data_IF_137992001485
#
_entry.id   IF_137992001485
#
_cell.length_a   1.000
_cell.length_b   1.000
_cell.length_c   1.000
_cell.angle_alpha   90.00
_cell.angle_beta   90.00
_cell.angle_gamma   90.00
#
_symmetry.space_group_name_H-M   'P 1'
#
loop_
_entity.id
_entity.type
_entity.pdbx_description
1 polymer ?
#
# COMPACT_ATOMS: atom_id res chain seq x y z
N UNK A 1 -43.69 31.12 49.60
CA UNK A 1 -42.87 29.97 48.86
C UNK A 1 -42.95 29.79 47.89
N UNK A 2 -42.33 29.98 46.75
CA UNK A 2 -41.36 29.52 45.90
C UNK A 2 -41.69 28.03 45.89
N UNK A 3 -41.88 27.81 44.74
CA UNK A 3 -41.16 27.44 43.37
C UNK A 3 -41.77 27.62 41.78
N UNK A 4 -41.38 28.01 41.08
CA UNK A 4 -41.55 27.97 39.64
C UNK A 4 -40.61 27.35 39.08
N UNK A 5 -40.60 26.09 38.49
CA UNK A 5 -40.15 25.22 38.15
C UNK A 5 -39.75 25.65 36.77
N UNK A 6 -38.65 25.88 36.60
CA UNK A 6 -38.25 25.90 34.94
C UNK A 6 -37.62 24.77 34.71
N UNK A 7 -38.22 24.48 33.36
CA UNK A 7 -37.51 23.29 32.85
C UNK A 7 -36.77 24.03 31.41
N UNK A 8 -35.74 23.67 31.04
CA UNK A 8 -34.90 23.95 30.30
C UNK A 8 -35.34 22.98 28.80
N UNK A 9 -36.15 23.43 28.08
CA UNK A 9 -36.10 22.74 26.47
C UNK A 9 -34.61 22.99 25.86
N UNK A 10 -34.33 21.80 26.09
CA UNK A 10 -32.53 21.52 25.08
C UNK A 10 -33.58 20.78 24.12
N UNK A 11 -34.02 21.60 22.61
CA UNK A 11 -34.73 21.09 21.47
C UNK A 11 -32.95 20.44 20.87
N UNK A 12 -32.75 19.23 20.66
CA UNK A 12 -31.52 18.84 19.86
C UNK A 12 -31.72 19.30 18.33
N UNK A 13 -30.76 19.96 18.61
CA UNK A 13 -30.56 20.27 16.60
C UNK A 13 -29.93 19.32 16.26
N UNK A 14 -30.41 17.91 15.91
CA UNK A 14 -29.60 17.50 14.93
C UNK A 14 -29.89 18.25 13.79
N UNK A 15 -28.70 18.25 13.28
CA UNK A 15 -28.92 18.50 11.80
C UNK A 15 -29.00 17.50 10.76
N UNK A 16 -30.14 17.52 9.96
CA UNK A 16 -30.43 16.90 9.15
C UNK A 16 -29.46 16.88 8.05
N UNK A 17 -28.36 16.04 7.75
CA UNK A 17 -27.41 16.14 6.55
C UNK A 17 -28.79 16.19 5.74
N UNK A 18 -28.83 16.43 4.51
CA UNK A 18 -29.71 16.80 3.24
C UNK A 18 -28.87 15.06 2.60
N UNK A 19 -29.95 14.84 1.96
CA UNK A 19 -29.49 13.18 0.88
C UNK A 19 -28.65 14.07 -0.04
N UNK A 20 -27.64 13.80 -0.39
CA UNK A 20 -26.29 14.70 -1.74
C UNK A 20 -27.21 14.60 -2.99
N UNK A 21 -27.39 15.69 -3.48
CA UNK A 21 -27.61 15.82 -5.02
C UNK A 21 -26.89 15.85 -6.21
N UNK A 22 -27.03 15.57 -7.85
CA UNK A 22 -26.20 16.16 -8.37
C UNK A 22 -25.71 17.48 -8.64
N UNK A 23 -26.42 18.23 -8.19
CA UNK A 23 -26.38 19.90 -8.07
C UNK A 23 -25.76 20.09 -7.24
N UNK A 24 -25.05 19.24 -5.97
CA UNK A 24 -24.09 19.72 -4.99
C UNK A 24 -22.55 19.80 -5.50
N UNK A 25 -22.34 19.42 -6.80
CA UNK A 25 -20.96 19.08 -7.53
C UNK A 25 -21.11 19.43 -9.03
N UNK A 26 -19.75 20.49 -8.37
CA UNK A 26 -19.20 21.42 -10.12
C UNK A 26 -19.10 20.81 -10.73
N UNK A 27 -18.86 19.39 -11.16
CA UNK A 27 -18.43 18.38 -12.43
C UNK A 27 -19.22 17.27 -12.59
N UNK A 28 -19.47 16.98 -13.85
CA UNK A 28 -19.93 15.56 -13.98
C UNK A 28 -19.20 14.73 -14.86
N UNK A 29 -19.25 13.97 -15.50
CA UNK A 29 -18.36 12.18 -16.07
C UNK A 29 -19.42 11.14 -16.68
N UNK A 30 -20.08 11.14 -17.30
CA UNK A 30 -20.91 9.93 -17.62
C UNK A 30 -19.91 8.79 -17.78
N UNK A 31 -20.42 7.78 -16.86
CA UNK A 31 -19.53 6.23 -17.10
C UNK A 31 -20.31 5.32 -17.94
N UNK A 32 -19.69 4.73 -18.29
CA UNK A 32 -19.81 3.64 -19.57
C UNK A 32 -19.60 2.36 -19.01
N UNK A 33 -20.87 1.69 -18.47
CA UNK A 33 -20.33 0.43 -17.52
C UNK A 33 -20.18 -0.37 -18.65
N UNK A 34 -19.54 -1.85 -19.26
CA UNK A 34 -19.27 -2.78 -20.56
C UNK A 34 -20.32 -3.72 -19.32
N UNK A 35 -21.25 -4.44 -19.77
CA UNK A 35 -21.95 -5.56 -19.87
C UNK A 35 -23.12 -5.28 -18.88
N UNK A 36 -23.74 -7.08 -18.12
CA UNK A 36 -24.46 -6.64 -17.04
C UNK A 36 -23.82 -7.02 -15.57
N UNK A 37 -22.74 -6.84 -15.61
CA UNK A 37 -21.91 -7.23 -14.30
C UNK A 37 -22.44 -6.00 -13.35
N UNK A 38 -22.93 -6.25 -11.90
CA UNK A 38 -23.57 -5.34 -10.73
C UNK A 38 -21.87 -4.62 -10.20
N UNK A 39 -21.13 -4.84 -10.92
CA UNK A 39 -19.73 -4.56 -10.33
C UNK A 39 -18.97 -4.53 -11.34
N UNK A 40 -18.48 -2.82 -11.10
CA UNK A 40 -17.16 -1.90 -11.61
C UNK A 40 -16.32 -2.04 -10.65
N UNK A 41 -15.32 -1.25 -11.50
CA UNK A 41 -13.95 -0.45 -11.03
C UNK A 41 -13.84 0.80 -12.00
N UNK A 42 -13.32 1.73 -11.27
CA UNK A 42 -13.51 3.25 -11.98
C UNK A 42 -12.03 3.51 -11.61
N UNK A 43 -11.08 3.82 -12.75
CA UNK A 43 -9.74 4.51 -12.26
C UNK A 43 -10.07 6.14 -12.97
N UNK A 44 -9.35 6.77 -11.71
CA UNK A 44 -9.60 8.26 -11.83
C UNK A 44 -8.52 8.95 -12.87
N UNK A 45 -8.82 9.87 -13.67
CA UNK A 45 -7.97 10.21 -15.00
C UNK A 45 -7.56 11.61 -14.62
N UNK A 46 -6.56 11.90 -14.79
CA UNK A 46 -6.28 13.59 -14.83
C UNK A 46 -7.25 14.61 -14.86
N UNK A 47 -8.46 14.42 -15.43
CA UNK A 47 -9.51 15.18 -15.80
C UNK A 47 -10.04 15.28 -14.66
N UNK A 48 -10.67 14.52 -13.86
CA UNK A 48 -11.23 14.28 -12.66
C UNK A 48 -10.31 14.70 -11.75
N UNK A 49 -8.92 14.40 -11.55
CA UNK A 49 -8.39 15.26 -10.44
C UNK A 49 -8.21 16.59 -10.64
N UNK A 50 -8.28 17.37 -11.71
CA UNK A 50 -8.22 18.34 -11.71
C UNK A 50 -9.36 19.07 -11.20
N UNK A 51 -10.55 18.95 -11.09
CA UNK A 51 -11.99 19.40 -10.40
C UNK A 51 -12.26 18.58 -8.94
N UNK A 52 -11.25 17.73 -8.52
CA UNK A 52 -11.59 17.62 -7.09
C UNK A 52 -10.93 18.85 -6.28
N UNK A 53 -12.29 19.05 -5.17
CA UNK A 53 -11.90 20.10 -4.14
C UNK A 53 -10.77 19.47 -2.85
N UNK A 54 -10.97 18.61 -2.61
CA UNK A 54 -10.45 18.50 -1.60
C UNK A 54 -9.39 16.66 -1.92
N UNK A 55 -8.40 16.79 -0.92
CA UNK A 55 -7.51 16.00 -0.95
C UNK A 55 -7.71 14.18 -0.42
N UNK A 56 -8.59 13.99 0.12
CA UNK A 56 -9.26 13.18 1.13
C UNK A 56 -10.32 12.43 -0.52
N UNK A 57 -10.37 12.57 -1.40
CA UNK A 57 -11.60 12.33 -2.47
C UNK A 57 -12.95 12.45 -1.81
N UNK A 58 -13.40 12.83 -1.07
CA UNK A 58 -14.91 12.45 -0.63
C UNK A 58 -15.27 13.44 -1.45
N UNK A 59 -14.97 14.18 -2.25
CA UNK A 59 -16.06 15.02 -2.88
C UNK A 59 -16.47 13.66 -4.43
N UNK A 60 -16.14 12.92 -4.08
CA UNK A 60 -16.63 11.92 -5.71
C UNK A 60 -17.52 11.16 -4.97
N UNK A 61 -18.99 11.16 -5.97
CA UNK A 61 -20.07 10.48 -5.70
C UNK A 61 -20.02 9.87 -6.78
N UNK A 62 -21.04 8.87 -7.35
CA UNK A 62 -21.70 8.62 -8.53
C UNK A 62 -23.06 8.44 -8.18
N UNK A 63 -23.72 8.74 -8.83
CA UNK A 63 -25.57 8.96 -9.29
C UNK A 63 -25.88 8.01 -10.32
N UNK A 64 -26.92 7.38 -9.70
CA UNK A 64 -28.12 6.45 -11.31
C UNK A 64 -28.52 7.99 -11.90
N UNK A 65 -29.39 7.34 -13.24
CA UNK A 65 -30.52 7.85 -13.32
C UNK A 65 -31.56 8.59 -12.79
N UNK A 66 -31.69 8.18 -11.65
CA UNK A 66 -32.83 8.71 -10.59
C UNK A 66 -32.21 9.77 -10.11
N UNK A 67 -30.69 10.41 -9.85
CA UNK A 67 -29.94 11.28 -8.78
C UNK A 67 -29.58 10.48 -7.75
N UNK A 68 -29.77 9.25 -7.22
CA UNK A 68 -29.64 8.63 -6.11
C UNK A 68 -28.31 8.28 -5.93
N UNK A 69 -27.56 8.54 -5.04
CA UNK A 69 -26.21 8.22 -4.75
C UNK A 69 -26.20 6.82 -4.70
N UNK A 70 -25.45 6.07 -5.80
CA UNK A 70 -24.85 4.68 -5.43
C UNK A 70 -23.62 4.05 -4.27
N UNK A 71 -23.06 3.33 -3.94
CA UNK A 71 -22.40 2.55 -3.83
C UNK A 71 -21.06 2.50 -4.49
N UNK A 72 -20.27 3.63 -3.51
CA UNK A 72 -18.85 3.91 -4.68
C UNK A 72 -17.64 4.11 -3.56
N UNK A 73 -16.73 3.49 -3.53
CA UNK A 73 -15.72 3.73 -2.59
C UNK A 73 -14.48 3.02 -3.70
N UNK A 74 -13.03 3.88 -2.21
CA UNK A 74 -11.91 3.14 -2.76
C UNK A 74 -11.52 2.04 -2.63
N UNK A 75 -11.01 1.24 -3.85
CA UNK A 75 -10.51 -0.31 -4.20
C UNK A 75 -9.31 -0.25 -3.50
N UNK A 76 -9.18 -1.40 -2.09
CA UNK A 76 -7.77 -1.58 -2.24
C UNK A 76 -6.99 -2.28 -3.26
N UNK A 77 -5.51 -1.26 -2.90
CA UNK A 77 -4.57 -2.32 -3.71
C UNK A 77 -5.07 -3.74 -3.70
N UNK A 78 -4.86 -4.24 -4.98
CA UNK A 78 -5.16 -5.70 -4.85
C UNK A 78 -3.99 -6.44 -4.58
N UNK A 79 -4.08 -7.49 -3.68
CA UNK A 79 -2.73 -8.36 -3.41
C UNK A 79 -2.69 -9.69 -4.00
N UNK A 80 -1.52 -9.88 -4.75
CA UNK A 80 -1.62 -10.92 -5.75
C UNK A 80 -0.43 -12.06 -5.28
N UNK A 81 -1.20 -12.96 -4.33
CA UNK A 81 0.19 -13.48 -3.58
C UNK A 81 0.89 -14.97 -4.77
N UNK A 82 2.65 -13.90 -4.98
CA UNK A 82 3.55 -14.22 -5.71
C UNK A 82 3.87 -15.72 -4.64
N UNK A 83 4.93 -16.17 -5.56
CA UNK A 83 6.01 -17.50 -4.98
C UNK A 83 7.00 -16.69 -5.67
N UNK A 84 8.27 -16.41 -4.92
CA UNK A 84 9.34 -16.40 -4.98
C UNK A 84 10.37 -17.38 -4.99
N UNK A 85 11.34 -17.91 -5.72
CA UNK A 85 12.83 -19.01 -5.92
C UNK A 85 14.27 -18.26 -5.73
N UNK A 86 14.53 -18.92 -4.80
CA UNK A 86 16.03 -18.41 -4.81
C UNK A 86 16.72 -19.58 -4.62
N UNK A 87 17.68 -20.00 -5.39
CA UNK A 87 19.13 -21.16 -5.18
C UNK A 87 19.86 -20.81 -4.14
N UNK A 88 19.98 -22.05 -3.24
CA UNK A 88 20.46 -22.38 -1.69
C UNK A 88 21.62 -22.98 -2.33
N UNK A 89 22.87 -22.54 -0.81
CA UNK A 89 23.56 -23.55 -1.11
C UNK A 89 23.50 -24.59 0.14
N UNK A 90 24.03 -25.45 -0.20
CA UNK A 90 23.71 -26.76 0.35
C UNK A 90 25.02 -27.94 -0.39
N UNK A 91 24.87 -29.17 1.34
CA UNK A 91 25.98 -30.02 1.26
C UNK A 91 25.81 -31.22 1.50
N UNK A 92 26.39 -32.40 1.30
CA UNK A 92 26.30 -33.53 2.13
C UNK A 92 26.57 -33.94 3.48
N UNK A 93 25.99 -34.03 4.28
CA UNK A 93 26.69 -34.57 5.66
C UNK A 93 26.83 -35.56 6.21
N UNK A 94 28.19 -36.25 6.39
CA UNK A 94 27.95 -37.89 7.54
C UNK A 94 27.46 -37.69 8.79
N UNK A 95 25.94 -38.75 8.92
CA UNK A 95 25.36 -38.52 10.26
C UNK A 95 26.48 -40.01 10.83
N UNK A 96 26.72 -39.25 12.39
CA UNK A 96 27.66 -40.46 13.38
C UNK A 96 26.20 -41.01 14.03
N UNK A 97 26.33 -42.22 13.81
CA UNK A 97 24.47 -43.01 14.74
C UNK A 97 25.28 -42.47 16.52
N UNK A 98 24.34 -41.57 16.88
CA UNK A 98 24.39 -41.73 18.30
C UNK A 98 24.16 -43.10 19.12
N UNK A 99 25.25 -43.35 20.19
CA UNK A 99 25.26 -44.47 20.96
C UNK A 99 24.50 -43.47 22.35
N UNK A 100 22.96 -43.61 22.14
CA UNK A 100 22.70 -43.23 23.64
C UNK A 100 22.34 -41.75 23.81
N UNK A 101 21.24 -41.04 23.69
CA UNK A 101 20.98 -40.02 24.33
C UNK A 101 21.59 -38.88 23.75
N UNK A 102 21.25 -38.28 22.98
CA UNK A 102 21.79 -36.68 22.13
C UNK A 102 22.54 -36.79 21.21
N UNK A 103 21.48 -36.64 19.87
CA UNK A 103 22.75 -36.12 18.40
C UNK A 103 24.06 -35.17 18.65
N UNK A 104 25.12 -35.71 19.29
CA UNK A 104 26.34 -35.01 19.31
C UNK A 104 27.01 -35.11 17.91
N UNK A 105 27.01 -34.14 17.66
CA UNK A 105 27.79 -34.03 16.20
C UNK A 105 28.95 -33.45 16.28
N UNK A 106 30.12 -34.35 15.77
CA UNK A 106 31.18 -34.37 16.27
C UNK A 106 32.25 -32.65 15.02
N UNK A 107 31.60 -31.97 14.78
CA UNK A 107 31.86 -30.82 14.40
C UNK A 107 32.49 -30.01 15.03
N UNK A 108 33.89 -29.89 15.56
CA UNK A 108 34.56 -29.83 16.87
C UNK A 108 35.22 -28.31 16.02
N UNK A 109 33.89 -27.25 16.08
CA UNK A 109 33.96 -25.82 16.02
C UNK A 109 34.42 -25.19 16.72
N UNK A 110 35.91 -24.43 16.49
CA UNK A 110 36.47 -24.03 16.65
C UNK A 110 36.33 -22.35 16.92
N UNK A 111 35.49 -21.27 17.55
CA UNK A 111 35.43 -20.20 17.36
C UNK A 111 36.49 -19.57 18.06
N UNK A 112 36.75 -18.23 17.76
CA UNK A 112 37.50 -17.63 18.25
C UNK A 112 37.49 -16.31 19.27
N UNK A 113 37.26 -15.65 19.80
CA UNK A 113 36.65 -14.63 20.92
C UNK A 113 35.82 -13.77 20.42
N UNK A 114 36.00 -13.44 18.57
CA UNK A 114 35.27 -12.80 17.86
C UNK A 114 34.62 -13.16 17.30
N UNK A 115 34.09 -14.41 17.41
CA UNK A 115 33.05 -15.53 16.88
C UNK A 115 33.42 -15.77 15.32
N UNK A 116 34.00 -15.24 14.71
CA UNK A 116 34.32 -16.00 13.57
C UNK A 116 34.64 -17.63 13.05
N UNK A 117 34.12 -18.45 12.19
CA UNK A 117 34.44 -19.79 11.93
C UNK A 117 35.72 -19.60 10.97
N UNK A 118 37.14 -20.68 11.75
CA UNK A 118 37.87 -20.40 10.97
C UNK A 118 38.37 -21.73 10.18
N UNK A 119 37.97 -22.89 10.83
CA UNK A 119 38.27 -24.85 10.64
C UNK A 119 37.29 -25.29 10.45
N UNK A 120 37.15 -26.53 9.41
CA UNK A 120 36.33 -27.57 9.55
C UNK A 120 36.90 -28.95 8.95
N UNK A 121 37.14 -29.60 9.91
CA UNK A 121 37.50 -30.64 9.99
C UNK A 121 36.84 -31.94 9.93
N UNK A 122 36.50 -32.39 8.71
CA UNK A 122 36.03 -33.64 8.72
C UNK A 122 36.84 -35.02 9.26
N UNK A 123 36.95 -35.24 10.14
CA UNK A 123 38.17 -36.80 10.10
C UNK A 123 37.08 -37.70 9.04
N UNK A 124 37.42 -37.50 8.45
CA UNK A 124 36.93 -39.00 7.01
C UNK A 124 37.89 -40.14 7.43
N UNK A 125 38.15 -40.74 8.62
CA UNK A 125 39.12 -42.16 8.92
C UNK A 125 38.11 -42.92 9.76
N UNK A 126 37.53 -43.49 8.95
CA UNK A 126 36.20 -44.81 9.45
C UNK A 126 35.69 -44.96 8.21
N UNK A 127 35.67 -45.60 6.84
CA UNK A 127 35.58 -46.62 6.24
C UNK A 127 34.53 -47.48 6.94
N UNK A 128 33.49 -47.39 7.53
CA UNK A 128 32.76 -48.25 7.55
C UNK A 128 31.87 -48.86 6.35
N UNK A 129 31.67 -49.74 6.05
CA UNK A 129 30.78 -50.48 5.38
C UNK A 129 29.40 -50.45 5.28
N UNK A 130 29.12 -49.78 6.03
CA UNK A 130 27.92 -49.32 6.31
C UNK A 130 26.76 -47.98 6.84
N UNK A 131 27.72 -47.31 6.38
CA UNK A 131 27.56 -46.14 6.59
C UNK A 131 26.45 -45.21 6.37
N UNK A 132 25.66 -44.94 7.29
CA UNK A 132 24.40 -44.45 6.53
C UNK A 132 23.92 -43.22 5.85
N UNK A 133 23.36 -43.42 4.97
CA UNK A 133 22.93 -41.93 3.93
C UNK A 133 23.29 -40.71 4.44
N UNK A 134 23.82 -39.56 4.01
CA UNK A 134 24.66 -38.61 3.90
C UNK A 134 23.43 -37.53 3.96
N UNK A 135 22.79 -37.12 5.22
CA UNK A 135 21.92 -36.37 5.01
C UNK A 135 22.04 -34.63 4.56
N UNK A 136 20.81 -33.91 3.84
CA UNK A 136 21.68 -32.31 3.33
C UNK A 136 21.38 -31.89 4.49
N UNK A 137 22.59 -30.79 4.82
CA UNK A 137 22.45 -29.50 5.23
C UNK A 137 22.21 -28.58 3.78
N UNK A 138 21.41 -27.18 4.46
CA UNK A 138 21.02 -26.38 3.30
C UNK A 138 20.94 -24.91 4.25
N UNK A 139 21.75 -23.64 3.51
CA UNK A 139 21.99 -22.51 4.50
C UNK A 139 20.91 -21.71 3.76
N UNK A 140 20.43 -20.85 4.30
CA UNK A 140 19.41 -20.15 4.11
C UNK A 140 20.17 -18.56 3.86
N UNK A 141 21.46 -18.40 4.85
CA UNK A 141 22.06 -16.96 4.90
C UNK A 141 21.55 -16.18 6.25
N UNK A 142 22.29 -15.25 7.02
CA UNK A 142 22.79 -14.88 8.15
C UNK A 142 21.19 -13.89 8.32
N UNK A 143 20.61 -13.81 7.49
CA UNK A 143 19.29 -13.39 7.62
C UNK A 143 17.99 -13.43 6.86
N UNK A 144 18.11 -14.91 7.06
CA UNK A 144 17.05 -15.36 5.53
C UNK A 144 15.41 -14.76 6.19
N UNK A 145 14.87 -14.52 4.19
CA UNK A 145 13.45 -14.54 4.88
C UNK A 145 12.64 -15.34 5.40
N UNK A 146 11.23 -15.31 5.24
CA UNK A 146 10.26 -16.49 5.59
C UNK A 146 10.44 -17.69 4.52
N UNK A 147 11.20 -18.45 4.61
CA UNK A 147 10.76 -19.70 3.73
C UNK A 147 9.74 -20.80 4.35
N UNK A 148 8.67 -21.12 3.49
CA UNK A 148 7.85 -22.51 3.64
C UNK A 148 8.11 -23.59 2.69
N UNK A 149 9.09 -23.95 1.81
CA UNK A 149 8.55 -24.94 0.85
C UNK A 149 10.59 -24.88 0.41
N UNK A 150 10.80 -26.16 0.20
CA UNK A 150 12.64 -26.46 -1.17
C UNK A 150 11.52 -26.70 -2.19
N UNK A 151 12.05 -26.48 -3.23
CA UNK A 151 11.88 -27.12 -4.33
C UNK A 151 13.58 -27.78 -4.58
N UNK A 152 13.38 -29.28 -4.84
CA UNK A 152 14.53 -29.71 -5.65
C UNK A 152 14.39 -29.96 -6.80
N UNK A 153 15.76 -30.24 -7.23
CA UNK A 153 16.09 -30.46 -9.11
C UNK A 153 16.76 -31.63 -9.22
N UNK A 154 16.25 -32.91 -9.35
CA UNK A 154 17.13 -34.15 -9.64
C UNK A 154 18.54 -33.46 -11.21
N UNK A 155 19.78 -33.94 -10.70
CA UNK A 155 20.49 -34.18 -12.33
C UNK A 155 20.31 -35.31 -13.27
N UNK A 156 20.38 -34.83 -14.08
CA UNK A 156 20.42 -35.20 -15.25
C UNK A 156 20.80 -36.87 -15.52
N UNK A 157 21.34 -37.50 -14.70
CA UNK A 157 22.18 -38.62 -14.78
C UNK A 157 20.87 -39.41 -13.93
N UNK A 158 19.89 -38.79 -13.34
CA UNK A 158 19.64 -39.54 -12.40
C UNK A 158 17.76 -40.66 -13.31
N UNK A 159 18.52 -42.00 -13.27
CA UNK A 159 17.51 -42.73 -14.32
C UNK A 159 16.60 -43.02 -13.92
N UNK A 160 16.25 -43.41 -12.61
CA UNK A 160 15.35 -44.61 -11.91
C UNK A 160 14.43 -43.37 -11.11
N UNK A 161 13.54 -44.35 -10.38
CA UNK A 161 12.08 -43.75 -9.63
C UNK A 161 12.82 -43.22 -8.22
N UNK A 162 11.86 -42.08 -7.67
CA UNK A 162 12.80 -41.31 -6.81
C UNK A 162 11.64 -41.78 -5.83
N UNK A 163 11.78 -42.35 -4.56
CA UNK A 163 10.42 -42.04 -3.34
C UNK A 163 11.39 -42.03 -2.43
N UNK A 164 11.31 -40.97 -1.74
CA UNK A 164 11.93 -40.38 -0.12
C UNK A 164 10.94 -40.24 0.66
N UNK A 165 11.47 -40.62 1.80
CA UNK A 165 10.66 -39.73 2.90
C UNK A 165 11.24 -38.55 3.64
N UNK A 166 11.06 -37.65 4.18
CA UNK A 166 12.21 -36.37 3.95
C UNK A 166 11.51 -36.26 5.22
N UNK A 167 12.38 -35.54 6.26
CA UNK A 167 12.76 -35.18 7.50
C UNK A 167 13.38 -33.63 7.72
N UNK A 168 12.53 -32.61 7.56
CA UNK A 168 12.77 -31.21 7.40
C UNK A 168 13.47 -30.87 9.13
N UNK A 169 14.56 -31.00 9.59
CA UNK A 169 15.13 -29.82 10.80
C UNK A 169 15.31 -28.69 10.61
N UNK A 170 15.66 -27.80 11.46
CA UNK A 170 15.55 -26.38 11.29
C UNK A 170 16.75 -26.28 13.27
N UNK A 171 17.93 -25.15 12.41
CA UNK A 171 18.73 -24.57 13.26
C UNK A 171 19.47 -23.67 13.19
N UNK A 172 19.69 -22.74 14.34
CA UNK A 172 20.47 -21.13 13.72
C UNK A 172 21.94 -21.30 13.94
N UNK A 173 22.61 -22.66 14.68
CA UNK A 173 23.52 -22.30 15.22
C UNK A 173 24.33 -23.93 15.17
N UNK A 174 23.82 -24.92 14.39
CA UNK A 174 24.06 -26.30 14.12
C UNK A 174 23.98 -27.11 15.23
N UNK A 175 24.05 -27.08 16.56
CA UNK A 175 23.79 -27.62 17.58
C UNK A 175 22.12 -27.81 18.22
N UNK A 176 21.56 -26.91 18.16
CA UNK A 176 20.18 -26.74 18.82
C UNK A 176 19.42 -27.59 17.41
N UNK A 177 18.73 -28.71 17.12
CA UNK A 177 18.03 -28.97 16.01
C UNK A 177 16.95 -29.38 16.89
N UNK A 178 15.64 -28.62 15.76
CA UNK A 178 14.60 -29.17 16.00
C UNK A 178 13.23 -29.60 14.68
N UNK A 179 12.72 -30.36 14.75
CA UNK A 179 11.79 -30.82 13.61
C UNK A 179 11.34 -29.84 13.32
N UNK A 180 11.06 -29.56 12.00
CA UNK A 180 9.97 -28.84 11.44
C UNK A 180 8.93 -29.24 10.67
N UNK A 181 9.54 -30.52 10.13
CA UNK A 181 8.59 -31.41 9.47
C UNK A 181 8.73 -32.39 8.81
N UNK A 182 8.06 -33.88 9.42
CA UNK A 182 8.51 -35.57 9.17
C UNK A 182 7.28 -36.15 8.42
N UNK A 183 8.17 -36.92 7.16
CA UNK A 183 7.72 -37.90 6.70
C UNK A 183 7.16 -37.45 5.10
N UNK A 184 7.52 -35.82 4.82
CA UNK A 184 7.74 -35.25 3.51
C UNK A 184 7.70 -36.04 2.28
N UNK A 185 6.99 -36.36 1.56
CA UNK A 185 7.54 -37.31 0.33
C UNK A 185 7.96 -36.86 -0.64
N UNK A 186 9.05 -37.19 -1.30
CA UNK A 186 9.88 -36.12 -2.24
C UNK A 186 9.25 -38.05 -3.69
N UNK A 187 9.06 -37.48 -4.71
CA UNK A 187 8.60 -38.81 -5.76
C UNK A 187 8.79 -38.02 -6.74
N UNK A 188 9.44 -39.23 -7.69
CA UNK A 188 9.69 -38.84 -9.68
C UNK A 188 9.46 -40.32 -9.65
N UNK A 189 8.92 -40.57 -10.69
CA UNK A 189 8.07 -41.70 -10.94
C UNK A 189 7.71 -41.90 -12.73
N UNK A 190 7.99 -42.95 -13.05
CA UNK A 190 7.41 -42.49 -14.78
C UNK A 190 7.53 -44.06 -14.97
N UNK A 191 6.31 -44.66 -15.39
CA UNK A 191 5.80 -45.83 -15.79
C UNK A 191 4.49 -45.92 -16.64
N UNK A 192 4.98 -46.40 -17.52
CA UNK A 192 3.64 -47.07 -18.88
C UNK A 192 3.60 -45.11 -19.31
N UNK A 193 4.16 -44.71 -19.40
CA UNK A 193 3.54 -43.20 -20.08
C UNK A 193 2.91 -42.20 -18.91
N UNK A 194 2.97 -42.67 -17.52
CA UNK A 194 2.82 -41.64 -16.76
C UNK A 194 3.66 -41.86 -15.88
N UNK A 195 3.98 -39.80 -15.92
CA UNK A 195 4.63 -39.46 -14.74
C UNK A 195 4.38 -38.79 -13.58
N UNK A 196 4.57 -38.91 -12.58
CA UNK A 196 4.50 -38.11 -11.41
C UNK A 196 5.62 -37.82 -10.96
N UNK A 197 5.79 -36.37 -10.46
CA UNK A 197 7.06 -36.01 -9.95
C UNK A 197 6.03 -34.70 -8.89
N UNK A 198 7.14 -34.49 -7.72
CA UNK A 198 6.87 -33.82 -6.70
C UNK A 198 8.18 -33.89 -6.13
N UNK A 199 8.99 -32.84 -6.59
CA UNK A 199 10.12 -32.73 -6.14
C UNK A 199 10.37 -31.34 -5.24
N UNK A 200 9.20 -31.41 -4.40
CA UNK A 200 8.80 -30.38 -3.65
C UNK A 200 8.73 -30.45 -2.28
N UNK A 201 9.06 -29.80 -0.84
CA UNK A 201 8.92 -30.35 0.46
C UNK A 201 8.18 -29.30 0.58
N UNK A 202 7.33 -29.32 1.67
CA UNK A 202 5.79 -28.09 2.20
C UNK A 202 6.12 -28.52 3.47
N UNK A 203 6.70 -27.27 4.39
CA UNK A 203 6.75 -27.25 5.96
C UNK A 203 6.04 -25.67 6.43
N UNK A 204 6.07 -25.59 7.69
CA UNK A 204 5.44 -24.13 8.15
C UNK A 204 6.70 -23.97 8.31
N UNK A 205 6.30 -21.88 8.09
CA UNK A 205 7.22 -20.74 7.35
C UNK A 205 8.46 -20.66 8.69
N UNK A 206 9.36 -20.98 8.22
CA UNK A 206 10.88 -20.94 9.42
C UNK A 206 12.00 -19.55 8.59
N UNK A 207 12.45 -18.94 9.81
CA UNK A 207 13.55 -17.75 9.48
C UNK A 207 14.80 -18.32 9.57
N UNK A 208 15.18 -19.83 10.36
CA UNK A 208 15.78 -20.83 10.40
C UNK A 208 17.24 -20.64 9.89
N UNK A 209 18.09 -20.62 9.90
CA UNK A 209 19.15 -20.18 8.99
C UNK A 209 19.85 -21.53 8.50
N UNK A 210 19.81 -22.34 8.69
CA UNK A 210 19.49 -23.47 8.80
C UNK A 210 18.90 -24.94 8.71
N UNK A 211 18.75 -25.51 7.54
CA UNK A 211 17.60 -27.01 7.49
C UNK A 211 18.48 -28.21 7.14
N UNK A 212 17.94 -28.66 7.83
CA UNK A 212 18.87 -30.22 7.71
C UNK A 212 18.01 -31.34 7.30
N UNK A 213 17.56 -31.96 5.84
CA UNK A 213 16.76 -32.98 5.41
C UNK A 213 17.67 -34.07 5.71
N UNK A 214 16.23 -35.13 6.52
CA UNK A 214 17.00 -36.24 6.84
C UNK A 214 15.91 -37.56 6.00
N UNK A 215 16.82 -38.41 5.43
CA UNK A 215 15.73 -39.62 5.00
C UNK A 215 15.45 -40.38 5.99
N UNK A 216 13.91 -40.69 6.37
CA UNK A 216 13.01 -41.21 7.01
C UNK A 216 13.33 -42.98 6.76
N UNK A 217 12.92 -43.19 5.83
CA UNK A 217 12.66 -44.26 4.56
C UNK A 217 13.91 -45.36 4.79
N UNK A 218 15.40 -44.41 4.85
CA UNK A 218 16.58 -44.99 4.35
C UNK A 218 16.73 -44.98 3.10
N UNK A 219 18.19 -45.45 2.43
CA UNK A 219 18.82 -45.51 1.27
C UNK A 219 19.44 -43.88 0.97
N UNK A 220 19.83 -43.83 0.07
CA UNK A 220 20.40 -42.44 -0.45
C UNK A 220 19.99 -41.49 -1.31
N UNK A 221 20.55 -40.06 -1.35
CA UNK A 221 19.93 -39.37 -1.70
C UNK A 221 20.66 -39.32 -3.47
N UNK A 222 19.27 -39.00 -4.48
CA UNK A 222 19.72 -38.80 -5.93
C UNK A 222 21.04 -37.66 -5.52
N UNK A 223 21.52 -37.76 -7.00
CA UNK A 223 22.10 -36.61 -7.40
C UNK A 223 21.21 -35.41 -7.41
N UNK A 224 21.72 -34.17 -7.02
CA UNK A 224 20.81 -33.50 -7.18
C UNK A 224 21.53 -31.97 -7.59
N UNK A 225 20.89 -31.33 -8.79
CA UNK A 225 21.59 -31.13 -9.27
C UNK A 225 21.25 -29.14 -9.00
N UNK A 226 20.16 -28.94 -7.79
CA UNK A 226 19.98 -27.53 -7.24
C UNK A 226 18.53 -28.01 -6.40
N UNK A 227 18.64 -26.86 -4.62
CA UNK A 227 17.98 -26.79 -3.92
C UNK A 227 17.48 -24.94 -4.11
N UNK A 228 16.46 -24.75 -3.90
CA UNK A 228 15.44 -23.52 -4.60
C UNK A 228 15.01 -23.27 -2.93
N UNK A 229 15.10 -22.48 -2.16
CA UNK A 229 14.26 -22.08 -0.99
C UNK A 229 12.68 -21.59 -1.93
N UNK A 230 11.83 -21.92 -1.69
CA UNK A 230 10.10 -20.84 -2.29
C UNK A 230 9.57 -20.51 -1.02
N UNK A 231 9.32 -19.06 -1.21
CA UNK A 231 9.25 -18.40 -0.49
C UNK A 231 7.30 -17.62 -0.96
N UNK A 232 5.99 -17.56 -0.21
CA UNK A 232 4.98 -16.81 -0.37
C UNK A 232 5.50 -15.54 0.12
N UNK A 233 5.21 -14.78 -0.96
CA UNK A 233 5.30 -13.06 -1.12
C UNK A 233 4.10 -12.68 -1.11
N UNK A 234 3.96 -11.45 -1.05
CA UNK A 234 2.58 -10.79 -1.43
C UNK A 234 2.99 -9.46 -2.05
N UNK A 235 2.43 -10.03 -3.63
CA UNK A 235 2.88 -8.61 -4.30
C UNK A 235 1.35 -7.64 -4.41
N UNK A 236 1.44 -6.36 -4.13
CA UNK A 236 0.58 -5.44 -4.48
C UNK A 236 0.51 -5.24 -5.99
N UNK A 237 -0.37 -5.60 -6.49
CA UNK A 237 -0.74 -5.71 -8.21
C UNK A 237 -0.63 -4.06 -8.54
N UNK A 238 -0.07 -3.34 -8.66
CA UNK A 238 -0.14 -2.13 -8.48
C UNK A 238 -0.48 -1.50 -10.24
N UNK A 239 -1.28 0.06 -10.37
CA UNK A 239 -1.45 0.13 -11.79
C UNK A 239 0.11 0.52 -11.67
N UNK A 240 -0.45 0.73 -13.65
CA UNK A 240 1.10 1.68 -14.35
C UNK A 240 0.92 3.06 -13.46
N UNK A 241 2.27 3.20 -13.45
CA UNK A 241 3.07 4.56 -12.42
C UNK A 241 2.98 5.33 -14.36
N UNK A 242 1.86 6.84 -13.40
CA UNK A 242 1.97 7.86 -14.04
C UNK A 242 3.03 8.99 -14.07
N UNK A 243 3.79 9.59 -14.59
CA UNK A 243 4.59 10.92 -14.65
C UNK A 243 3.78 12.00 -14.63
N UNK A 244 4.16 12.88 -14.21
CA UNK A 244 3.93 14.68 -14.12
C UNK A 244 4.90 15.17 -14.47
N UNK A 245 5.32 16.22 -15.51
CA UNK A 245 5.99 17.48 -15.37
C UNK A 245 5.89 18.59 -15.39
N UNK A 246 6.20 19.29 -14.25
CA UNK A 246 6.11 20.68 -13.79
C UNK A 246 7.32 21.91 -13.72
N UNK A 247 6.82 22.88 -14.57
CA UNK A 247 7.76 23.64 -14.79
C UNK A 247 7.75 24.77 -13.08
N UNK A 248 9.22 24.63 -12.92
CA UNK A 248 8.77 25.68 -11.38
C UNK A 248 9.24 27.23 -11.68
N UNK A 249 8.25 27.95 -10.94
CA UNK A 249 8.35 29.50 -10.76
C UNK A 249 9.63 30.08 -9.66
N UNK A 250 9.79 30.99 -10.04
CA UNK A 250 11.31 31.04 -9.21
C UNK A 250 10.51 31.87 -7.93
N UNK A 251 11.32 32.07 -6.84
CA UNK A 251 10.00 33.28 -6.00
C UNK A 251 11.29 34.10 -5.69
N UNK A 252 10.23 35.55 -5.95
CA UNK A 252 10.87 36.79 -5.98
C UNK A 252 11.87 37.15 -4.56
N UNK A 253 12.85 37.06 -4.09
CA UNK A 253 13.84 37.67 -3.31
C UNK A 253 14.67 36.07 -1.85
N UNK A 254 13.59 35.20 -2.73
CA UNK A 254 14.08 33.69 -2.41
C UNK A 254 15.27 32.69 -3.45
N UNK A 255 16.62 33.52 -3.37
CA UNK A 255 17.32 33.05 -4.21
C UNK A 255 17.31 31.11 -4.34
N UNK A 256 17.21 30.39 -5.21
CA UNK A 256 17.59 28.78 -5.06
C UNK A 256 16.14 28.49 -4.69
N UNK A 257 14.85 29.12 -4.51
CA UNK A 257 13.19 28.53 -3.96
C UNK A 257 12.74 28.28 -5.49
N UNK A 258 12.01 27.61 -5.26
CA UNK A 258 11.07 27.39 -6.79
C UNK A 258 9.67 26.70 -6.21
N UNK A 259 8.64 27.22 -7.01
CA UNK A 259 7.11 26.41 -6.51
C UNK A 259 6.61 25.83 -7.48
N UNK A 260 5.58 25.01 -6.95
CA UNK A 260 5.23 24.37 -8.22
C UNK A 260 3.96 24.04 -7.86
N UNK A 261 2.86 24.01 -8.72
CA UNK A 261 1.08 23.70 -8.60
C UNK A 261 0.89 22.35 -9.23
N UNK A 262 -0.04 21.12 -8.58
CA UNK A 262 -0.36 20.44 -9.35
C UNK A 262 -1.63 20.83 -9.88
N UNK A 263 -2.05 20.53 -10.76
CA UNK A 263 -3.35 20.64 -11.38
C UNK A 263 -4.41 20.05 -10.57
N UNK A 264 -4.10 19.03 -9.56
CA UNK A 264 -5.47 18.52 -8.21
C UNK A 264 -4.50 17.13 -7.47
N UNK A 265 -5.34 16.86 -6.75
CA UNK A 265 -4.92 16.38 -5.10
C UNK A 265 -4.13 14.91 -6.01
N UNK A 266 -2.84 14.80 -6.90
CA UNK A 266 -2.55 13.28 -7.30
C UNK A 266 -2.17 12.84 -5.85
N UNK A 267 -1.92 11.10 -6.26
CA UNK A 267 -1.16 10.31 -4.94
C UNK A 267 -0.21 10.44 -5.72
N UNK A 268 0.49 11.29 -4.85
CA UNK A 268 2.45 11.32 -5.39
C UNK A 268 3.08 10.19 -4.79
N UNK A 269 4.32 9.39 -4.93
CA UNK A 269 4.69 8.69 -4.12
C UNK A 269 6.26 8.38 -4.81
N UNK A 270 6.53 8.81 -5.66
CA UNK A 270 8.08 9.77 -5.98
C UNK A 270 8.20 10.73 -6.50
N UNK A 271 9.35 11.49 -6.22
CA UNK A 271 9.68 13.06 -7.10
C UNK A 271 11.18 12.82 -7.60
N UNK A 272 10.99 13.42 -8.62
CA UNK A 272 12.72 13.87 -9.29
C UNK A 272 12.36 15.38 -9.58
N UNK A 273 13.84 15.70 -9.84
CA UNK A 273 14.29 17.00 -10.07
C UNK A 273 14.91 17.31 -11.12
N UNK A 274 14.67 17.52 -12.40
CA UNK A 274 15.56 17.95 -13.64
C UNK A 274 16.03 19.03 -13.28
N UNK A 275 17.47 19.26 -13.91
CA UNK A 275 18.22 20.35 -13.41
C UNK A 275 18.29 21.04 -15.29
N UNK A 276 17.88 22.19 -15.38
CA UNK A 276 17.90 22.52 -17.12
C UNK A 276 19.54 22.72 -17.13
N UNK A 277 20.44 22.98 -16.80
CA UNK A 277 21.79 22.95 -16.73
C UNK A 277 22.62 21.73 -16.88
N UNK A 278 23.14 21.18 -17.18
CA UNK A 278 24.25 20.40 -17.82
C UNK A 278 25.58 20.65 -16.26
N UNK A 279 25.57 19.38 -15.85
CA UNK A 279 27.24 19.33 -14.75
C UNK A 279 26.27 20.40 -13.50
N UNK A 280 25.45 20.07 -13.31
CA UNK A 280 24.49 20.42 -11.67
C UNK A 280 24.57 19.68 -10.87
N UNK A 281 25.09 20.16 -9.75
CA UNK A 281 24.91 19.82 -8.73
C UNK A 281 24.17 20.51 -7.66
N UNK A 282 22.94 20.01 -6.49
CA UNK A 282 22.55 20.68 -5.44
C UNK A 282 22.20 19.80 -4.19
N UNK A 283 21.97 20.21 -3.12
CA UNK A 283 21.24 19.95 -2.26
C UNK A 283 20.02 20.23 -2.36
N UNK A 284 18.86 19.62 -1.92
CA UNK A 284 17.45 19.98 -2.58
C UNK A 284 16.42 19.54 -0.81
N UNK A 285 16.17 20.47 -0.69
CA UNK A 285 15.06 20.56 0.43
C UNK A 285 13.28 21.09 0.03
N UNK A 286 12.79 19.61 0.37
CA UNK A 286 11.44 19.47 -0.56
C UNK A 286 10.57 20.06 0.63
N UNK A 287 9.48 20.48 -0.04
CA UNK A 287 8.60 20.94 1.10
C UNK A 287 6.87 21.26 0.40
N UNK A 288 5.55 20.46 1.24
CA UNK A 288 4.57 20.75 0.54
C UNK A 288 3.77 21.45 1.29
N UNK A 289 2.68 21.45 0.77
CA UNK A 289 1.28 22.64 1.89
C UNK A 289 0.05 21.74 0.87
N UNK A 290 -0.93 21.52 1.58
CA UNK A 290 -2.40 20.75 1.13
C UNK A 290 -3.36 22.03 0.78
N UNK A 291 -3.16 23.19 1.40
CA UNK A 291 -4.97 24.27 1.04
C UNK A 291 -3.52 25.25 0.08
N UNK A 292 -4.66 25.94 -0.65
CA UNK A 292 -4.19 27.13 -1.03
C UNK A 292 -4.38 28.87 -0.20
N UNK A 293 -4.90 28.68 1.04
CA UNK A 293 -5.04 29.50 2.10
C UNK A 293 -3.59 29.62 2.20
N UNK A 294 -3.43 31.28 2.53
CA UNK A 294 -1.98 31.64 2.72
C UNK A 294 -1.51 31.03 4.44
N UNK A 295 -2.44 30.86 5.34
CA UNK A 295 -2.05 30.83 6.41
C UNK A 295 -1.77 29.74 7.34
N UNK A 296 -1.51 28.56 6.09
CA UNK A 296 -0.82 27.03 6.30
C UNK A 296 0.62 27.17 5.87
N UNK A 297 0.75 26.47 6.84
CA UNK A 297 3.00 26.52 6.74
C UNK A 297 3.30 25.44 5.86
N UNK A 298 4.44 25.45 5.36
CA UNK A 298 5.14 24.61 4.74
C UNK A 298 5.74 23.62 5.52
N UNK A 299 5.26 22.50 5.33
CA UNK A 299 5.81 21.37 5.67
C UNK A 299 6.76 20.50 4.76
N UNK A 300 8.11 20.52 5.63
CA UNK A 300 8.95 19.09 5.08
C UNK A 300 8.35 18.28 4.87
N UNK A 301 9.30 17.53 3.17
CA UNK A 301 8.70 16.29 2.97
C UNK A 301 9.69 15.18 2.92
N UNK A 302 11.22 15.47 2.10
CA UNK A 302 12.16 14.96 1.60
C UNK A 302 13.34 15.98 1.95
N UNK A 303 14.55 15.57 1.81
CA UNK A 303 15.78 15.81 1.72
C UNK A 303 16.87 15.26 0.44
N UNK A 304 17.35 15.37 -0.07
CA UNK A 304 18.21 14.87 -1.43
C UNK A 304 19.20 15.48 -2.06
N UNK A 305 19.62 15.29 -2.87
CA UNK A 305 20.70 15.92 -3.85
C UNK A 305 20.37 15.22 -5.17
N UNK A 306 20.09 16.57 -6.05
CA UNK A 306 20.05 16.58 -7.47
C UNK A 306 21.67 16.87 -7.91
N UNK A 307 21.84 16.22 -9.01
CA UNK A 307 22.83 16.09 -10.10
C UNK A 307 22.72 15.74 -11.43
N UNK A 308 23.35 16.39 -12.16
CA UNK A 308 23.15 16.70 -13.99
C UNK A 308 24.48 16.21 -14.19
N UNK A 309 25.32 15.11 -14.48
CA UNK A 309 26.65 15.30 -14.83
C UNK A 309 26.60 14.36 -16.18
N UNK A 310 27.06 15.07 -17.21
CA UNK A 310 27.58 15.26 -18.50
C UNK A 310 26.64 15.68 -19.59
N UNK A 311 26.50 14.46 -20.64
CA UNK A 311 25.23 15.24 -21.56
C UNK A 311 25.61 14.06 -23.04
N UNK A 312 23.81 13.76 -23.39
CA UNK A 312 24.03 12.63 -23.96
C UNK A 312 23.14 11.13 -23.41
N UNK A 313 24.49 10.00 -23.88
CA UNK A 313 24.29 8.85 -23.83
C UNK A 313 24.87 8.59 -22.40
N UNK A 314 26.22 9.23 -22.15
CA UNK A 314 26.71 8.90 -20.83
C UNK A 314 25.90 9.78 -19.66
N UNK A 315 25.32 10.50 -19.88
CA UNK A 315 24.28 11.70 -18.73
C UNK A 315 24.45 10.46 -17.33
N UNK A 316 24.48 10.84 -16.66
CA UNK A 316 24.25 10.59 -14.76
C UNK A 316 23.81 11.28 -14.99
N UNK A 317 22.34 10.94 -13.53
CA UNK A 317 21.43 11.57 -12.56
C UNK A 317 21.40 11.10 -11.28
N UNK A 318 20.77 11.41 -10.76
CA UNK A 318 19.87 10.80 -9.36
C UNK A 318 18.63 9.81 -9.63
N UNK A 319 18.53 8.91 -8.88
CA UNK A 319 17.80 8.15 -8.82
C UNK A 319 16.27 9.02 -8.25
N UNK A 320 15.11 8.87 -9.12
CA UNK A 320 13.95 9.63 -8.39
C UNK A 320 13.40 9.32 -6.42
N UNK A 321 13.69 9.75 -5.85
CA UNK A 321 13.15 9.85 -4.67
C UNK A 321 12.02 9.43 -4.43
N UNK A 322 11.80 8.41 -3.26
CA UNK A 322 10.33 7.59 -3.32
C UNK A 322 10.06 8.49 -1.75
N UNK A 323 8.53 8.42 -1.80
CA UNK A 323 8.09 8.82 -0.34
C UNK A 323 6.67 8.06 -0.47
N UNK A 324 6.18 8.86 1.07
CA UNK A 324 4.55 7.87 1.49
C UNK A 324 3.95 8.97 0.76
N UNK A 325 2.73 8.66 0.08
CA UNK A 325 1.80 8.93 -0.23
C UNK A 325 0.86 10.54 -0.08
N UNK A 326 1.38 11.41 -0.60
CA UNK A 326 0.93 12.65 -0.79
C UNK A 326 0.40 13.34 -2.29
N UNK A 327 -1.10 13.80 -1.10
CA UNK A 327 -1.78 15.08 -2.49
C UNK A 327 -1.64 16.24 -2.13
N UNK A 328 -0.93 17.03 -1.28
CA UNK A 328 -0.86 18.00 -1.38
C UNK A 328 -0.83 19.06 -2.72
N UNK A 329 -1.69 19.77 -3.08
CA UNK A 329 -1.27 20.52 -4.55
C UNK A 329 -0.10 21.82 -4.32
N UNK A 330 0.20 22.32 -3.69
CA UNK A 330 1.48 23.38 -3.57
C UNK A 330 2.77 22.09 -2.97
N UNK A 331 3.90 22.78 -4.26
CA UNK A 331 4.85 21.80 -3.11
C UNK A 331 6.10 23.22 -3.84
N UNK A 332 7.51 23.08 -2.86
CA UNK A 332 8.37 23.93 -2.70
C UNK A 332 9.69 23.37 -3.06
N UNK A 333 10.73 23.56 -3.66
CA UNK A 333 11.81 23.23 -3.66
C UNK A 333 12.70 24.83 -3.07
N UNK A 334 14.00 24.33 -2.36
CA UNK A 334 15.05 25.20 -1.81
C UNK A 334 16.45 24.24 -2.33
N UNK A 335 17.29 24.84 -2.97
CA UNK A 335 18.82 23.83 -3.61
C UNK A 335 19.25 24.84 -2.64
N UNK A 336 20.54 24.23 -2.60
CA UNK A 336 21.66 24.45 -1.87
C UNK A 336 22.99 24.09 -2.62
N UNK A 337 24.11 24.71 -3.55
CA UNK A 337 23.93 25.79 -4.01
C UNK A 337 22.57 26.15 -4.67
N UNK A 338 22.18 27.60 -4.86
CA UNK A 338 20.97 28.53 -5.14
C UNK A 338 20.87 28.11 -6.37
N UNK A 339 20.08 27.29 -7.45
CA UNK A 339 20.11 26.95 -8.59
C UNK A 339 19.50 28.29 -8.93
N UNK A 340 20.25 29.19 -10.54
CA UNK A 340 19.90 30.10 -11.30
C UNK A 340 18.55 30.21 -12.21
N UNK A 341 18.42 28.79 -12.79
CA UNK A 341 17.04 28.25 -13.48
C UNK A 341 15.80 27.24 -12.72
N UNK A 342 14.96 27.83 -12.86
CA UNK A 342 13.96 26.40 -12.09
C UNK A 342 14.40 25.62 -12.84
N UNK A 343 14.59 24.19 -11.92
CA UNK A 343 14.51 22.71 -12.45
C UNK A 343 12.79 22.36 -12.52
N UNK A 344 12.86 21.57 -13.85
CA UNK A 344 11.46 20.80 -13.93
C UNK A 344 11.45 19.49 -12.78
N UNK A 345 9.89 19.71 -11.88
CA UNK A 345 10.12 19.27 -10.92
C UNK A 345 9.28 17.46 -11.56
N UNK A 346 9.83 16.38 -11.45
CA UNK A 346 8.85 15.12 -12.31
C UNK A 346 8.31 14.18 -10.97
N UNK A 347 7.00 14.42 -11.22
CA UNK A 347 5.97 13.55 -9.69
C UNK A 347 5.63 12.28 -10.35
N UNK A 348 5.84 11.26 -9.81
CA UNK A 348 5.38 10.03 -10.09
C UNK A 348 4.11 9.54 -9.04
N UNK A 349 3.08 9.28 -9.85
CA UNK A 349 2.24 9.04 -9.15
C UNK A 349 1.31 7.58 -9.84
N UNK A 350 0.35 6.97 -8.94
CA UNK A 350 -0.32 5.91 -9.61
C UNK A 350 -1.65 6.44 -9.71
N UNK A 351 -2.80 6.00 -10.28
CA UNK A 351 -4.40 6.11 -9.98
C UNK A 351 -5.24 5.84 -9.01
N UNK A 352 -6.03 6.19 -8.83
CA UNK A 352 -6.79 5.44 -7.24
C UNK A 352 -7.77 4.97 -8.39
N UNK A 353 -8.01 3.98 -7.73
CA UNK A 353 -9.08 2.98 -8.51
C UNK A 353 -10.52 3.19 -7.59
N UNK A 354 -11.41 2.59 -7.92
CA UNK A 354 -12.82 2.66 -7.05
C UNK A 354 -13.69 1.64 -7.37
N UNK A 355 -14.50 0.91 -6.56
CA UNK A 355 -15.53 0.02 -6.82
C UNK A 355 -17.03 0.58 -6.96
N UNK A 356 -17.40 0.55 -8.13
CA UNK A 356 -18.86 0.87 -8.08
C UNK A 356 -19.83 -0.11 -8.06
N UNK A 357 -20.27 -0.50 -7.17
CA UNK A 357 -21.90 -1.21 -6.78
C UNK A 357 -23.22 -0.65 -8.09
N UNK A 358 -23.22 -1.49 -8.74
CA UNK A 358 -23.86 -0.68 -10.27
C UNK A 358 -25.34 -0.82 -10.02
N UNK A 359 -26.20 0.53 -9.18
CA UNK A 359 -27.72 0.01 -8.63
C UNK A 359 -28.53 0.65 -9.63
N UNK A 360 -29.26 0.03 -10.25
CA UNK A 360 -30.28 0.65 -11.58
C UNK A 360 -30.98 1.43 -10.95
N UNK A 361 -31.36 2.32 -11.92
CA UNK A 361 -31.44 2.62 -13.84
C UNK A 361 -29.95 3.48 -13.64
N UNK A 362 -29.70 2.55 -15.20
CA UNK A 362 -28.38 3.27 -15.70
C UNK A 362 -28.84 4.34 -16.85
N UNK A 363 -28.33 5.41 -16.95
CA UNK A 363 -27.02 5.40 -17.19
C UNK A 363 -26.12 6.15 -15.70
N UNK A 364 -25.01 5.82 -15.75
CA UNK A 364 -24.60 6.70 -13.90
C UNK A 364 -23.53 7.52 -14.64
N UNK A 365 -22.95 8.45 -13.47
CA UNK A 365 -22.27 9.41 -13.75
C UNK A 365 -21.63 10.00 -12.51
N UNK A 366 -20.32 9.62 -12.65
CA UNK A 366 -19.58 10.12 -11.60
C UNK A 366 -19.57 12.00 -11.67
N UNK A 367 -19.61 12.36 -10.06
CA UNK A 367 -19.58 13.94 -10.09
C UNK A 367 -18.43 14.09 -8.80
N UNK A 368 -17.92 15.35 -9.29
CA UNK A 368 -16.48 15.56 -8.55
C UNK A 368 -16.65 17.22 -8.18
N UNK A 369 -16.34 18.10 -7.07
CA UNK A 369 -15.94 18.70 -7.32
C UNK A 369 -16.52 20.14 -6.07
N UNK A 370 -16.62 19.53 -4.83
CA UNK A 370 -18.24 20.06 -3.60
C UNK A 370 -17.05 20.48 -2.48
N UNK A 371 -17.20 21.37 -1.52
CA UNK A 371 -16.85 21.91 -0.46
C UNK A 371 -17.45 20.96 0.41
N UNK A 372 -19.16 21.17 0.05
CA UNK A 372 -20.05 20.65 1.05
C UNK A 372 -20.18 19.22 1.13
N UNK A 373 -20.34 18.79 0.07
CA UNK A 373 -20.89 17.33 -0.08
C UNK A 373 -19.65 16.23 0.22
N UNK A 374 -19.43 15.29 0.97
CA UNK A 374 -19.08 14.17 1.16
C UNK A 374 -19.80 12.78 1.30
N UNK A 375 -18.66 12.25 0.41
CA UNK A 375 -19.39 11.25 0.20
C UNK A 375 -19.11 9.86 1.04
N UNK A 376 -20.42 9.11 1.59
CA UNK A 376 -20.28 8.12 3.13
C UNK A 376 -19.22 6.85 2.82
N UNK A 377 -19.17 6.57 3.63
CA UNK A 377 -18.50 4.79 3.48
C UNK A 377 -19.08 4.25 3.35
N UNK A 378 -18.90 3.76 1.96
CA UNK A 378 -19.56 2.57 1.89
C UNK A 378 -18.92 1.18 2.08
N UNK A 379 -19.11 0.28 2.67
CA UNK A 379 -18.38 -0.92 2.57
C UNK A 379 -18.45 -2.36 1.65
N UNK A 380 -17.68 -1.76 0.72
CA UNK A 380 -17.71 -2.30 -0.95
C UNK A 380 -17.13 -3.45 -0.72
N UNK A 381 -15.61 -3.20 0.21
CA UNK A 381 -14.72 -4.57 0.01
C UNK A 381 -15.31 -5.88 0.76
N UNK A 382 -16.49 -5.99 1.35
CA UNK A 382 -17.48 -7.38 1.61
C UNK A 382 -17.92 -7.33 0.64
N UNK A 383 -18.61 -6.71 0.25
CA UNK A 383 -19.60 -6.72 -1.34
C UNK A 383 -18.85 -7.30 -2.45
N UNK A 384 -17.19 -6.57 -2.83
CA UNK A 384 -16.61 -7.36 -3.64
C UNK A 384 -15.84 -9.15 -3.18
N UNK A 385 -15.97 -9.06 -2.28
CA UNK A 385 -15.33 -10.63 -1.39
C UNK A 385 -16.55 -11.37 -1.68
N UNK A 386 -17.93 -11.01 -1.57
CA UNK A 386 -19.11 -11.55 -1.78
C UNK A 386 -19.04 -12.08 -3.10
N UNK A 387 -18.78 -11.14 -4.40
CA UNK A 387 -18.86 -11.40 -5.78
C UNK A 387 -17.82 -12.28 -6.48
N UNK A 388 -17.26 -11.49 -6.13
CA UNK A 388 -15.79 -13.08 -6.83
C UNK A 388 -15.93 -14.18 -6.25
N UNK A 389 -16.31 -14.66 -4.81
CA UNK A 389 -16.25 -16.06 -4.45
C UNK A 389 -16.87 -16.54 -5.16
N UNK A 390 -18.44 -16.64 -6.29
CA UNK A 390 -18.78 -17.45 -7.23
C UNK A 390 -17.70 -17.24 -8.86
N UNK A 391 -16.59 -16.71 -8.68
CA UNK A 391 -16.18 -16.18 -10.39
C UNK A 391 -14.53 -17.14 -10.04
N UNK A 392 -14.36 -17.51 -11.32
CA UNK A 392 -12.94 -18.25 -11.33
C UNK A 392 -11.87 -17.59 -10.94
N UNK A 393 -10.97 -18.18 -10.33
CA UNK A 393 -9.58 -17.73 -10.07
C UNK A 393 -9.21 -16.68 -11.08
N UNK A 394 -8.73 -15.09 -10.58
CA UNK A 394 -8.07 -14.16 -11.37
C UNK A 394 -9.24 -13.56 -12.23
N UNK A 395 -9.96 -14.07 -11.93
CA UNK A 395 -11.17 -12.70 -12.02
C UNK A 395 -11.38 -10.92 -11.60
N UNK A 396 -11.43 -10.42 -12.07
CA UNK A 396 -11.45 -8.77 -11.68
C UNK A 396 -12.58 -8.28 -12.38
N UNK A 397 -12.96 -7.59 -11.73
CA UNK A 397 -14.40 -6.58 -12.07
C UNK A 397 -13.97 -6.11 -13.30
N UNK A 398 -14.54 -5.21 -14.54
CA UNK A 398 -14.59 -4.31 -15.56
C UNK A 398 -14.43 -3.46 -15.33
N UNK A 399 -13.60 -2.53 -16.43
CA UNK A 399 -13.13 -1.25 -16.00
C UNK A 399 -14.01 -0.72 -16.22
N UNK A 400 -14.63 0.47 -16.11
CA UNK A 400 -15.81 1.26 -16.75
C UNK A 400 -14.81 2.74 -16.58
N UNK A 401 -15.82 3.16 -17.74
CA UNK A 401 -14.81 4.04 -18.98
C UNK A 401 -15.56 5.83 -18.31
N UNK A 402 -14.70 6.28 -18.20
CA UNK A 402 -15.46 8.11 -17.76
C UNK A 402 -15.35 8.50 -19.33
N UNK A 403 -16.13 8.83 -19.22
CA UNK A 403 -16.56 10.22 -20.55
C UNK A 403 -16.53 10.98 -20.16
N UNK A 404 -16.55 12.06 -21.55
CA UNK A 404 -16.04 13.28 -21.21
C UNK A 404 -17.07 14.15 -20.53
N UNK A 405 -16.32 15.38 -19.43
CA UNK A 405 -16.70 15.27 -18.08
C UNK A 405 -17.04 17.00 -18.84
N UNK A 406 -18.61 17.59 -17.67
CA UNK A 406 -19.13 18.38 -18.56
C UNK A 406 -19.42 19.59 -17.61
N UNK A 407 -19.57 20.74 -16.98
CA UNK A 407 -20.10 21.37 -15.94
C UNK A 407 -21.63 21.15 -15.28
N UNK A 408 -21.70 20.74 -14.03
CA UNK A 408 -22.88 20.51 -13.41
C UNK A 408 -23.17 21.91 -13.34
N UNK A 409 -23.19 21.78 -11.20
CA UNK A 409 -23.17 23.18 -10.96
C UNK A 409 -22.04 24.08 -10.56
N UNK A 410 -21.42 23.89 -11.79
CA UNK A 410 -19.99 25.00 -11.51
C UNK A 410 -19.58 25.62 -10.21
N UNK A 411 -19.31 26.68 -10.25
CA UNK A 411 -18.55 27.64 -9.14
C UNK A 411 -19.46 27.51 -7.76
N UNK A 412 -21.05 27.61 -7.96
CA UNK A 412 -21.88 27.56 -6.64
C UNK A 412 -22.00 26.27 -5.81
N UNK A 413 -21.12 25.14 -6.59
CA UNK A 413 -20.84 24.18 -5.61
C UNK A 413 -19.74 24.21 -4.77
N UNK A 414 -18.79 25.06 -5.08
CA UNK A 414 -17.27 25.11 -4.26
C UNK A 414 -17.51 26.28 -3.38
N UNK A 415 -18.83 27.01 -3.18
CA UNK A 415 -19.02 28.05 -2.18
C UNK A 415 -19.62 27.19 -0.85
N UNK A 416 -18.69 27.60 0.52
CA UNK A 416 -19.64 27.14 1.33
C UNK A 416 -21.22 27.39 1.91
N UNK A 417 -21.72 26.27 2.07
CA UNK A 417 -23.24 26.68 2.57
C UNK A 417 -23.17 28.00 3.81
N UNK A 418 -23.26 29.25 3.45
CA UNK A 418 -23.67 30.06 4.13
C UNK A 418 -25.11 29.40 4.29
N UNK A 419 -25.33 28.70 5.55
CA UNK A 419 -26.35 28.03 5.72
C UNK A 419 -27.54 29.40 6.15
N UNK A 420 -28.90 29.12 6.36
CA UNK A 420 -29.67 29.62 5.58
C UNK A 420 -30.29 30.76 6.50
N UNK A 421 -30.16 32.11 5.86
CA UNK A 421 -30.08 33.41 6.28
C UNK A 421 -31.18 33.78 7.68
N UNK A 422 -32.50 33.26 7.43
CA UNK A 422 -33.41 32.67 8.47
C UNK A 422 -32.69 32.33 10.08
N UNK A 423 -31.69 31.45 9.85
CA UNK A 423 -30.58 31.21 11.18
C UNK A 423 -30.47 32.47 11.84
N UNK A 424 -29.82 33.19 10.89
CA UNK A 424 -29.11 34.99 11.40
C UNK A 424 -30.04 35.46 12.00
N UNK A 425 -31.31 35.52 10.99
CA UNK A 425 -32.54 36.05 12.02
C UNK A 425 -33.46 36.01 12.77
N UNK A 426 -32.88 34.57 12.87
CA UNK A 426 -33.46 33.98 14.31
C UNK A 426 -32.65 34.05 15.76
N UNK A 427 -31.24 34.31 15.24
CA UNK A 427 -30.24 34.55 16.46
C UNK A 427 -30.33 35.93 16.94
N UNK A 428 -30.99 36.71 15.74
CA UNK A 428 -31.06 38.57 16.44
C UNK A 428 -32.74 38.67 16.63
N UNK A 429 -33.21 37.17 16.47
CA UNK A 429 -34.99 37.81 16.84
C UNK A 429 -34.38 37.33 18.70
N UNK A 430 -33.79 36.39 18.71
CA UNK A 430 -33.65 35.72 19.97
C UNK A 430 -32.82 36.95 21.09
N UNK A 431 -31.77 37.09 20.33
CA UNK A 431 -30.86 38.47 21.17
C UNK A 431 -31.89 39.31 21.20
N UNK A 432 -32.45 40.34 20.64
CA UNK A 432 -33.94 41.16 20.63
C UNK A 432 -34.68 41.12 22.08
N UNK A 433 -35.25 39.81 21.79
CA UNK A 433 -36.08 39.28 22.86
C UNK A 433 -35.68 38.97 24.31
N UNK A 434 -34.22 38.56 24.06
CA UNK A 434 -33.42 38.91 26.03
C UNK A 434 -32.87 40.11 25.96
N UNK A 435 -32.94 40.90 25.14
CA UNK A 435 -32.43 42.53 25.05
C UNK A 435 -33.60 42.90 26.21
N UNK A 436 -34.88 43.13 25.33
CA UNK A 436 -36.23 43.81 25.75
C UNK A 436 -36.28 42.62 27.32
N UNK A 437 -36.21 41.67 27.50
CA UNK A 437 -36.49 41.50 28.42
C UNK A 437 -35.51 41.73 30.05
N UNK A 438 -34.75 41.96 29.63
CA UNK A 438 -33.02 42.81 30.26
C UNK A 438 -33.90 44.02 30.89
N UNK A 439 -34.22 44.90 29.65
CA UNK A 439 -34.70 46.13 29.91
C UNK A 439 -36.16 46.16 30.48
N UNK A 440 -36.89 45.22 30.21
CA UNK A 440 -38.33 45.12 31.13
C UNK A 440 -38.13 45.27 32.67
N UNK A 441 -36.87 44.18 33.25
CA UNK A 441 -36.33 43.90 34.56
C UNK A 441 -35.93 45.42 35.01
N UNK A 442 -34.80 45.64 34.27
CA UNK A 442 -34.28 47.03 34.82
C UNK A 442 -35.26 48.31 35.29
N UNK A 443 -36.55 48.30 34.12
CA UNK A 443 -37.69 49.32 34.28
C UNK A 443 -38.62 48.85 35.91
N UNK A 444 -38.67 47.97 35.48
CA UNK A 444 -39.33 47.11 36.60
C UNK A 444 -38.62 47.41 38.28
N UNK A 445 -36.91 47.27 38.40
CA UNK A 445 -36.66 47.44 39.64
C UNK A 445 -36.37 49.61 40.01
N UNK A 446 -36.30 49.98 38.69
CA UNK A 446 -36.97 51.42 38.87
C UNK A 446 -37.98 51.83 39.56
N UNK A 447 -38.85 51.02 38.94
CA UNK A 447 -40.33 51.42 39.33
C UNK A 447 -40.67 51.13 41.11
N UNK A 448 -40.04 50.27 41.00
CA UNK A 448 -40.26 49.33 43.09
C UNK A 448 -39.71 51.17 43.77
N UNK A 449 -40.39 51.65 44.16
CA UNK A 449 -40.28 52.67 45.44
C UNK A 449 -38.83 51.42 46.83
N UNK A 450 -37.96 52.58 46.92
CA UNK A 450 -37.79 52.18 48.72
C UNK A 450 -38.25 52.56 49.11
N UNK A 451 -38.61 50.82 49.92
CA UNK A 451 -39.69 51.16 51.23
C UNK A 451 -38.38 50.96 52.36
#
# INVERSE_FOLDING_TARGET
>A
MRSLVFLPLLAALAGSAGAQTPDDFAWAWPLQTPGDDGVHVVELDDAVYARLARDDLRDLVVFNADGQAVPFAPLAAATRRGSQRAALRWMRVPVAPARGGEEQFSLRLQRDADGTLRDLQLDSRAAVADAPAPDLLVDLGDEPPSVSALQLSLGDDVDGPVNLRVTVLESDDLAGWRTLASGLALVSLQDGGLAIERLRLDFAPSRQRYLRLALANGGDWPALARIESEREHVEHVRSGRRELLIEGEAVAGEAGTFRYRLPGPLPVEAWDLLPAATNTVAAVHLETRADDGSDTRWRHLADGTVFRIGSGDDEVRQLPGEIAVRRDRHWQVRTTPALAQPPTLRLSWRPDRFVLLAQPPAPYALHAGSVRAVRPDYPVQAALGAATANRPAGWEPPLAAIGEGHEAAGDLALQPDRGPEYRRWALWAVLAAAGLLVLGMALRVLRQPGG
#
